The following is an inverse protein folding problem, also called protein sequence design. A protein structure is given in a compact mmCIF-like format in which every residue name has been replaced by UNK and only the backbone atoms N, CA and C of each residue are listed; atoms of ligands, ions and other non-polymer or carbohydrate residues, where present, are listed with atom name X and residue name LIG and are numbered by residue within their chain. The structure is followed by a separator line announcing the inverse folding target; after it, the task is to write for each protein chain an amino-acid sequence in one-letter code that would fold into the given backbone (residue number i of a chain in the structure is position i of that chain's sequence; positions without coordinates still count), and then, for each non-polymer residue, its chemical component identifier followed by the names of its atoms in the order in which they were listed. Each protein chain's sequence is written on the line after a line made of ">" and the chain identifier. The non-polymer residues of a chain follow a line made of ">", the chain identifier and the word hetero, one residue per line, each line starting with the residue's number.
data_IF_592366358822
#
_entry.id   IF_592366358822
#
_cell.length_a   1.000
_cell.length_b   1.000
_cell.length_c   1.000
_cell.angle_alpha   90.00
_cell.angle_beta   90.00
_cell.angle_gamma   90.00
#
_symmetry.space_group_name_H-M   'P 1'
#
loop_
_entity.id
_entity.type
_entity.pdbx_description
1 polymer ?
#
# COMPACT_ATOMS: atom_id res chain seq x y z
N UNK A 1 35.65 -6.58 13.42
CA UNK A 1 34.29 -8.27 13.89
C UNK A 1 34.15 -7.88 12.21
N UNK A 2 34.43 -9.06 11.34
CA UNK A 2 33.83 -9.53 10.28
C UNK A 2 32.17 -9.89 10.07
N UNK A 3 31.30 -8.74 9.20
CA UNK A 3 30.24 -9.47 9.33
C UNK A 3 29.79 -10.43 8.83
N UNK A 4 28.86 -11.59 9.19
CA UNK A 4 28.47 -12.95 8.40
C UNK A 4 27.76 -12.00 6.78
N UNK A 5 28.47 -12.20 5.91
CA UNK A 5 27.50 -12.05 4.83
C UNK A 5 26.94 -13.45 3.87
N UNK A 6 27.17 -14.55 4.35
CA UNK A 6 26.65 -15.68 3.44
C UNK A 6 25.74 -16.69 4.34
N UNK A 7 24.87 -16.83 3.94
CA UNK A 7 23.79 -18.06 5.00
C UNK A 7 24.11 -19.18 4.13
N UNK A 8 23.97 -20.93 5.40
CA UNK A 8 24.41 -21.84 5.44
C UNK A 8 22.89 -22.17 4.96
N UNK A 9 22.66 -23.73 4.77
CA UNK A 9 21.91 -24.28 4.46
C UNK A 9 20.96 -24.38 5.45
N UNK A 10 21.29 -25.12 6.45
CA UNK A 10 20.95 -25.26 7.54
C UNK A 10 20.32 -24.07 8.90
N UNK A 11 21.01 -22.67 8.00
CA UNK A 11 20.28 -21.44 8.56
C UNK A 11 19.41 -21.13 7.85
N UNK A 12 19.34 -21.44 6.55
CA UNK A 12 17.88 -20.59 5.62
C UNK A 12 16.63 -21.92 5.95
N UNK A 13 17.27 -22.92 6.28
CA UNK A 13 15.89 -24.02 6.53
C UNK A 13 15.42 -23.53 7.83
N UNK A 14 16.01 -22.80 9.01
CA UNK A 14 15.47 -22.56 10.13
C UNK A 14 14.67 -20.90 10.37
N UNK A 15 15.53 -20.69 9.13
CA UNK A 15 14.51 -19.46 9.16
C UNK A 15 13.10 -19.47 8.81
N UNK A 16 13.20 -20.35 7.06
CA UNK A 16 12.34 -20.66 6.76
C UNK A 16 10.55 -21.36 7.84
N UNK A 17 11.21 -22.69 8.68
CA UNK A 17 10.85 -23.21 10.08
C UNK A 17 10.16 -22.23 10.88
N UNK A 18 11.09 -20.92 10.93
CA UNK A 18 10.44 -19.82 11.92
C UNK A 18 9.60 -19.11 11.43
N UNK A 19 9.74 -18.92 10.02
CA UNK A 19 8.65 -17.74 9.36
C UNK A 19 7.38 -18.97 9.35
N UNK A 20 7.33 -20.49 8.99
CA UNK A 20 6.26 -20.77 8.96
C UNK A 20 5.79 -21.46 10.18
N UNK A 21 5.54 -21.09 11.74
CA UNK A 21 5.56 -21.15 12.77
C UNK A 21 4.88 -19.94 12.91
N UNK A 22 5.05 -19.14 12.08
CA UNK A 22 4.19 -17.58 12.49
C UNK A 22 5.08 -16.44 13.34
N UNK A 23 6.32 -16.52 13.10
CA UNK A 23 6.95 -15.63 13.79
C UNK A 23 7.26 -14.49 12.99
N UNK A 24 7.05 -13.39 13.29
CA UNK A 24 7.09 -12.14 12.47
C UNK A 24 8.79 -11.72 11.92
N UNK A 25 8.45 -11.41 10.66
CA UNK A 25 9.79 -11.42 10.24
C UNK A 25 10.60 -10.83 10.71
N UNK A 26 10.21 -9.39 11.85
CA UNK A 26 11.27 -8.42 12.08
C UNK A 26 12.21 -9.17 13.57
N UNK A 27 11.37 -10.40 14.29
CA UNK A 27 12.23 -10.89 14.75
C UNK A 27 13.26 -11.97 14.52
N UNK A 28 13.14 -12.30 13.07
CA UNK A 28 14.16 -13.24 12.45
C UNK A 28 15.23 -12.22 11.98
N UNK A 29 15.04 -11.53 11.31
CA UNK A 29 16.12 -9.86 11.19
C UNK A 29 16.73 -9.55 12.85
N UNK A 30 16.18 -9.51 13.96
CA UNK A 30 16.73 -9.61 15.30
C UNK A 30 17.52 -10.37 15.47
N UNK A 31 17.30 -11.69 15.44
CA UNK A 31 17.81 -13.21 15.27
C UNK A 31 18.95 -12.75 14.64
N UNK A 32 18.59 -12.74 13.33
CA UNK A 32 20.43 -12.66 12.54
C UNK A 32 20.67 -11.52 12.84
N UNK A 33 20.52 -10.64 13.19
CA UNK A 33 21.59 -9.37 13.81
C UNK A 33 22.27 -9.80 14.85
N UNK A 34 21.68 -10.49 15.87
CA UNK A 34 22.38 -10.67 16.99
C UNK A 34 23.19 -12.18 17.30
N UNK A 35 23.02 -12.48 16.09
CA UNK A 35 23.85 -13.53 15.56
C UNK A 35 24.93 -13.23 14.50
N UNK A 36 24.97 -11.34 14.66
CA UNK A 36 26.11 -11.32 13.53
C UNK A 36 26.43 -10.70 12.34
N UNK A 37 24.93 -11.01 11.78
CA UNK A 37 25.02 -10.59 10.46
C UNK A 37 24.63 -8.96 10.19
N UNK A 38 24.78 -8.52 8.96
CA UNK A 38 24.83 -7.27 8.77
C UNK A 38 23.31 -7.37 8.84
N UNK A 39 22.49 -5.91 8.84
CA UNK A 39 21.28 -5.54 9.08
C UNK A 39 21.01 -5.52 7.73
N UNK A 40 21.60 -4.63 6.89
CA UNK A 40 20.50 -5.01 4.95
C UNK A 40 20.61 -6.45 4.23
N UNK A 41 21.71 -6.99 5.15
CA UNK A 41 22.26 -8.65 4.50
C UNK A 41 21.14 -9.77 5.18
N UNK A 42 20.60 -9.29 6.42
CA UNK A 42 19.71 -10.12 6.55
C UNK A 42 18.13 -9.47 6.19
N UNK A 43 17.95 -8.47 6.43
CA UNK A 43 16.71 -7.81 5.37
C UNK A 43 16.20 -8.40 4.33
N UNK A 44 17.54 -8.33 3.38
CA UNK A 44 17.56 -8.71 1.86
C UNK A 44 17.55 -10.42 2.35
N UNK A 45 18.31 -11.35 2.70
CA UNK A 45 18.16 -12.55 2.88
C UNK A 45 16.10 -13.10 3.14
N UNK A 46 15.85 -12.28 4.00
CA UNK A 46 14.72 -12.69 4.59
C UNK A 46 13.63 -12.57 3.27
N UNK A 47 13.75 -10.89 2.66
CA UNK A 47 13.21 -10.89 1.55
C UNK A 47 13.24 -11.71 0.17
N UNK A 48 14.53 -12.24 0.18
CA UNK A 48 14.88 -13.65 -0.85
C UNK A 48 14.35 -14.54 -0.22
N UNK A 49 14.05 -15.02 0.68
CA UNK A 49 13.72 -16.45 1.34
C UNK A 49 12.41 -16.59 1.37
N UNK A 50 11.57 -15.61 1.82
CA UNK A 50 10.17 -14.93 1.93
C UNK A 50 9.69 -15.16 0.13
N UNK A 51 10.45 -14.21 -1.07
CA UNK A 51 10.17 -14.47 -2.28
C UNK A 51 10.45 -15.47 -2.74
N UNK A 52 11.50 -16.43 -2.79
CA UNK A 52 11.59 -17.51 -3.76
C UNK A 52 10.98 -19.06 -2.82
N UNK A 53 10.42 -18.61 -1.80
CA UNK A 53 9.37 -20.15 -1.56
C UNK A 53 8.27 -19.87 -1.76
N UNK A 54 7.41 -20.06 -2.85
CA UNK A 54 6.09 -20.65 -2.29
C UNK A 54 5.80 -21.28 -1.06
N UNK A 55 6.17 -20.34 -0.29
CA UNK A 55 5.01 -21.18 0.87
C UNK A 55 3.61 -21.92 0.70
N UNK A 56 4.19 -22.55 1.12
CA UNK A 56 3.11 -24.02 1.08
C UNK A 56 2.69 -24.03 2.30
N UNK A 57 2.20 -22.65 2.67
CA UNK A 57 0.85 -22.94 3.74
C UNK A 57 -0.16 -23.88 4.04
N UNK A 58 0.37 -24.71 4.83
CA UNK A 58 -0.76 -25.87 5.53
C UNK A 58 -2.30 -24.65 5.66
N UNK A 59 -2.06 -23.82 4.68
CA UNK A 59 -3.40 -22.89 4.40
C UNK A 59 -4.16 -23.68 3.77
N UNK A 60 -5.22 -24.45 3.49
CA UNK A 60 -6.33 -24.77 2.81
C UNK A 60 -7.02 -24.11 1.80
N UNK A 61 -6.81 -22.80 2.42
CA UNK A 61 -7.56 -21.64 1.25
C UNK A 61 -6.55 -22.18 -0.10
N UNK A 62 -7.93 -21.78 -0.93
CA UNK A 62 -8.41 -22.18 -2.43
C UNK A 62 -7.10 -21.28 -3.15
N UNK A 63 -6.56 -21.65 -4.31
CA UNK A 63 -6.20 -19.94 -5.11
C UNK A 63 -6.74 -18.93 -5.31
N UNK A 64 -6.41 -18.10 -5.44
CA UNK A 64 -6.47 -16.62 -5.38
C UNK A 64 -7.79 -16.73 -6.70
N UNK A 65 -8.53 -16.32 -6.83
CA UNK A 65 -10.17 -16.52 -7.95
C UNK A 65 -9.54 -14.70 -8.52
N UNK A 66 -9.10 -14.58 -9.63
CA UNK A 66 -8.83 -13.28 -10.10
C UNK A 66 -10.03 -12.91 -11.17
N UNK A 67 -10.25 -11.55 -10.89
CA UNK A 67 -11.22 -10.48 -11.58
C UNK A 67 -10.93 -9.51 -11.99
N UNK A 68 -11.21 -9.14 -13.51
CA UNK A 68 -11.15 -7.73 -13.54
C UNK A 68 -11.84 -6.97 -13.23
N UNK A 69 -11.36 -5.42 -12.23
CA UNK A 69 -12.44 -4.73 -11.91
C UNK A 69 -12.84 -4.07 -12.27
N UNK A 70 -13.98 -3.45 -12.46
CA UNK A 70 -14.66 -2.58 -13.52
C UNK A 70 -14.23 -1.81 -14.18
N UNK A 71 -12.90 -0.62 -13.47
CA UNK A 71 -11.91 0.13 -13.88
C UNK A 71 -10.56 -0.69 -15.01
N UNK A 72 -11.14 -1.92 -15.02
CA UNK A 72 -10.10 -2.34 -15.95
C UNK A 72 -10.59 -2.68 -17.14
N UNK A 73 -11.90 -2.87 -16.83
CA UNK A 73 -12.96 -3.10 -18.38
C UNK A 73 -13.31 -1.88 -18.94
N UNK A 74 -13.09 -0.27 -18.87
CA UNK A 74 -12.94 0.77 -19.15
C UNK A 74 -11.87 0.71 -19.99
N UNK A 75 -10.58 -0.04 -20.76
CA UNK A 75 -10.25 0.24 -21.62
C UNK A 75 -8.89 1.06 -21.17
N UNK A 76 -7.71 1.86 -22.10
CA UNK A 76 -7.06 2.52 -22.39
C UNK A 76 -6.65 3.77 -21.15
N UNK A 77 -7.90 4.47 -22.14
CA UNK A 77 -8.82 5.83 -22.15
C UNK A 77 -9.45 5.44 -20.94
N UNK A 78 -9.82 6.39 -19.53
CA UNK A 78 -10.56 6.33 -18.47
C UNK A 78 -11.21 7.94 -18.91
N UNK A 79 -12.30 7.69 -18.38
CA UNK A 79 -13.58 9.24 -18.81
C UNK A 79 -14.31 8.92 -17.49
N UNK A 80 -13.43 10.39 -16.47
CA UNK A 80 -14.56 10.38 -15.24
C UNK A 80 -14.38 11.70 -15.04
N UNK A 81 -16.03 12.13 -16.21
CA UNK A 81 -16.72 13.22 -15.97
C UNK A 81 -15.96 14.43 -16.08
N UNK A 82 -15.12 14.80 -15.49
CA UNK A 82 -14.43 16.26 -15.83
C UNK A 82 -13.23 16.00 -16.33
N UNK A 83 -12.76 14.62 -16.80
CA UNK A 83 -11.15 14.89 -16.75
C UNK A 83 -11.13 13.18 -17.92
N UNK A 84 -10.42 13.52 -18.50
CA UNK A 84 -9.50 12.01 -19.41
C UNK A 84 -8.10 11.65 -18.79
N UNK A 85 -8.42 10.47 -18.37
CA UNK A 85 -7.49 9.70 -17.59
C UNK A 85 -6.76 8.65 -18.26
N UNK A 86 -5.34 8.45 -18.75
CA UNK A 86 -4.82 7.42 -19.41
C UNK A 86 -4.20 6.53 -18.67
N UNK A 87 -4.83 5.32 -19.12
CA UNK A 87 -3.88 3.85 -18.45
C UNK A 87 -2.14 3.44 -19.04
N UNK A 88 -0.93 4.53 -18.17
CA UNK A 88 0.43 3.74 -18.58
C UNK A 88 0.64 2.91 -18.40
N UNK A 89 0.65 1.73 -17.64
CA UNK A 89 0.30 0.44 -17.80
C UNK A 89 -0.35 -0.85 -16.88
N UNK A 90 -0.16 -1.86 -16.82
CA UNK A 90 -1.59 -2.45 -16.46
C UNK A 90 -0.55 -3.71 -15.69
N UNK A 91 -0.69 -4.47 -14.72
CA UNK A 91 0.14 -5.44 -14.50
C UNK A 91 -1.59 -6.22 -13.76
N UNK A 92 -2.02 -7.66 -14.77
CA UNK A 92 -3.20 -8.29 -14.40
C UNK A 92 -2.80 -9.16 -13.09
N UNK A 93 -2.17 -9.82 -13.06
CA UNK A 93 -2.10 -10.26 -11.60
C UNK A 93 -0.35 -9.58 -10.01
N UNK A 94 -0.86 -9.49 -9.28
CA UNK A 94 -2.21 -8.75 -8.86
C UNK A 94 -2.56 -7.72 -10.12
N UNK A 95 -3.79 -7.77 -9.89
CA UNK A 95 -4.43 -6.48 -10.50
C UNK A 95 -3.74 -4.71 -10.20
N UNK A 96 -3.26 -4.35 -11.14
CA UNK A 96 -2.60 -2.69 -10.82
C UNK A 96 -2.77 -2.08 -11.87
N UNK A 97 -3.24 -0.61 -12.01
CA UNK A 97 -3.17 0.09 -12.69
C UNK A 97 -2.29 1.45 -12.01
N UNK A 98 -1.36 1.71 -13.04
CA UNK A 98 -0.44 2.88 -13.12
C UNK A 98 -1.41 4.12 -14.70
N UNK A 99 -1.57 5.33 -13.50
CA UNK A 99 -3.03 6.05 -14.63
C UNK A 99 -2.23 7.68 -14.38
N UNK A 100 -1.95 7.91 -15.68
CA UNK A 100 -1.76 9.41 -15.73
C UNK A 100 -2.77 10.51 -16.00
N UNK A 101 -2.71 11.88 -15.40
CA UNK A 101 -3.54 12.89 -15.39
C UNK A 101 -4.72 13.04 -14.22
N UNK A 102 -4.65 12.23 -13.49
CA UNK A 102 -6.04 11.77 -12.66
C UNK A 102 -6.08 13.04 -11.76
N UNK A 103 -5.00 13.85 -11.68
CA UNK A 103 -4.91 15.38 -10.61
C UNK A 103 -4.13 16.38 -11.54
N UNK A 104 -4.50 17.57 -11.89
CA UNK A 104 -3.65 18.76 -12.07
C UNK A 104 -2.80 18.99 -11.10
N UNK A 105 -1.80 19.70 -11.67
CA UNK A 105 -0.62 20.23 -10.51
C UNK A 105 -1.81 21.50 -9.26
N UNK A 106 -2.61 22.23 -10.15
CA UNK A 106 -3.48 22.61 -9.17
C UNK A 106 -3.87 22.22 -8.48
N UNK A 107 -4.78 21.22 -8.41
CA UNK A 107 -5.37 19.98 -7.56
C UNK A 107 -4.76 19.73 -6.18
N UNK A 108 -3.29 18.67 -6.99
CA UNK A 108 -2.31 18.15 -6.12
C UNK A 108 -1.90 19.52 -5.14
N UNK A 109 -1.51 20.96 -5.35
CA UNK A 109 -0.87 21.60 -4.50
C UNK A 109 -1.90 21.98 -3.80
N UNK A 110 -3.19 22.08 -4.47
CA UNK A 110 -4.38 22.94 -3.11
C UNK A 110 -4.83 21.17 -2.56
N UNK A 111 -4.69 20.37 -2.51
CA UNK A 111 -4.51 19.47 -1.18
C UNK A 111 -3.49 19.26 -0.25
N UNK A 112 -2.51 19.23 -0.75
CA UNK A 112 -1.27 19.74 -0.45
C UNK A 112 -1.39 21.31 1.26
N UNK A 113 -2.29 21.96 0.17
CA UNK A 113 -2.37 23.85 0.96
C UNK A 113 -3.15 23.03 2.23
N UNK A 114 -4.29 22.62 1.63
CA UNK A 114 -5.53 22.02 2.95
C UNK A 114 -4.87 21.40 3.76
N UNK A 115 -3.64 20.49 3.90
CA UNK A 115 -3.67 19.09 4.54
C UNK A 115 -2.31 19.56 5.83
N UNK A 116 -1.86 20.78 5.30
CA UNK A 116 0.05 20.97 5.64
C UNK A 116 -0.46 20.97 7.11
N UNK A 117 -1.13 22.31 7.75
CA UNK A 117 -1.43 22.64 8.67
C UNK A 117 -2.05 21.32 9.68
N UNK A 118 -3.09 20.54 9.14
CA UNK A 118 -3.38 19.17 9.68
C UNK A 118 -2.79 18.10 10.02
N UNK A 119 -1.40 17.85 9.61
CA UNK A 119 -0.37 16.78 9.56
C UNK A 119 -0.30 16.05 11.11
N UNK A 120 -0.84 14.93 11.49
CA UNK A 120 -0.24 14.67 12.26
C UNK A 120 0.83 13.47 12.29
N UNK A 121 1.65 13.13 13.26
CA UNK A 121 2.42 11.60 13.30
C UNK A 121 1.30 10.41 13.02
N UNK A 122 2.16 9.62 11.76
CA UNK A 122 0.82 8.55 11.41
C UNK A 122 1.24 7.52 12.64
N UNK A 123 -0.21 7.53 13.10
CA UNK A 123 -0.07 6.03 14.00
C UNK A 123 -0.75 4.82 13.44
N UNK A 124 0.12 3.78 13.99
CA UNK A 124 -0.36 2.29 13.31
C UNK A 124 -1.02 1.34 14.90
N UNK A 125 -1.95 0.98 14.71
CA UNK A 125 -2.51 0.43 15.98
C UNK A 125 -1.23 -1.24 15.93
N UNK A 126 -0.79 -1.08 17.72
CA UNK A 126 -0.28 -1.84 17.95
C UNK A 126 -0.96 -3.24 17.55
N UNK A 127 -0.73 -4.59 17.15
CA UNK A 127 -1.69 -5.78 16.34
C UNK A 127 -1.54 -6.56 17.80
N UNK A 128 -0.64 -6.85 18.72
CA UNK A 128 -0.83 -7.36 19.95
C UNK A 128 -1.34 -6.03 21.72
N UNK A 129 -1.09 -5.22 21.13
CA UNK A 129 -2.01 -4.10 22.31
C UNK A 129 -3.43 -3.45 22.10
N UNK A 130 -3.20 -3.41 21.05
CA UNK A 130 -4.89 -2.33 20.48
C UNK A 130 -4.85 -0.87 20.60
N UNK A 131 -3.33 -0.46 21.11
CA UNK A 131 -2.66 0.62 21.55
C UNK A 131 -2.33 1.95 20.33
N UNK A 132 -2.73 3.15 19.73
CA UNK A 132 -2.42 4.16 19.06
C UNK A 132 -1.15 4.16 19.72
N UNK A 133 0.41 3.54 18.96
CA UNK A 133 1.44 4.20 19.15
C UNK A 133 2.39 4.33 18.47
N UNK A 134 3.15 5.07 18.21
CA UNK A 134 4.36 5.74 17.27
C UNK A 134 4.12 4.94 16.25
N UNK A 135 3.84 4.90 15.06
CA UNK A 135 4.34 3.30 14.51
C UNK A 135 5.40 2.77 14.09
N UNK A 136 6.07 1.83 14.43
CA UNK A 136 7.45 1.69 14.30
C UNK A 136 7.59 0.78 12.50
N UNK A 137 6.46 0.55 11.79
CA UNK A 137 6.48 0.62 10.25
C UNK A 137 5.76 1.70 9.46
N UNK A 138 5.64 2.60 10.12
CA UNK A 138 5.57 4.01 9.07
C UNK A 138 5.58 5.05 10.03
N UNK A 139 6.30 6.14 9.19
CA UNK A 139 7.07 7.39 9.90
C UNK A 139 6.30 8.58 9.46
N UNK A 140 5.51 8.37 8.21
CA UNK A 140 5.11 9.84 7.82
C UNK A 140 4.11 10.15 8.89
N UNK A 141 3.86 11.57 8.64
CA UNK A 141 2.81 12.60 9.03
C UNK A 141 1.62 12.46 8.39
N UNK A 142 0.64 12.56 9.09
CA UNK A 142 -0.96 12.08 8.29
C UNK A 142 -2.39 12.81 8.54
N UNK A 143 -3.25 12.96 7.61
CA UNK A 143 -4.66 13.70 7.97
C UNK A 143 -5.38 13.08 7.08
N UNK A 144 -6.89 12.59 7.49
CA UNK A 144 -7.93 12.42 6.93
C UNK A 144 -8.78 13.60 6.91
N UNK A 145 -9.12 13.29 5.38
CA UNK A 145 -10.67 14.51 5.36
C UNK A 145 -11.79 14.15 5.14
N UNK A 146 -12.66 13.95 5.91
CA UNK A 146 -14.20 13.79 5.62
C UNK A 146 -14.65 13.77 4.33
N UNK A 147 -15.73 12.43 4.51
CA UNK A 147 -16.45 12.37 3.02
C UNK A 147 -17.37 13.66 2.55
N UNK A 148 -16.97 14.68 1.31
CA UNK A 148 -17.50 15.63 0.91
C UNK A 148 -17.48 16.51 1.27
N UNK A 149 -16.04 16.64 2.51
CA UNK A 149 -15.50 17.93 3.14
C UNK A 149 -15.61 19.42 2.85
N UNK A 150 -15.00 19.13 1.68
CA UNK A 150 -15.23 21.01 0.79
C UNK A 150 -15.57 20.49 -0.65
N UNK A 151 -16.11 21.39 -1.79
CA UNK A 151 -16.03 21.02 -2.99
C UNK A 151 -14.79 20.28 -3.63
N UNK A 152 -13.67 20.62 -3.26
CA UNK A 152 -12.46 20.45 -4.23
C UNK A 152 -12.09 18.25 -3.82
N UNK A 153 -12.05 18.17 -2.44
CA UNK A 153 -12.10 16.85 -1.85
C UNK A 153 -13.48 15.97 -2.88
N UNK A 154 -14.89 16.92 -2.15
CA UNK A 154 -15.77 16.21 -3.38
C UNK A 154 -15.90 15.73 -5.10
N UNK A 155 -14.98 16.76 -5.70
CA UNK A 155 -14.64 16.32 -6.83
C UNK A 155 -13.57 15.49 -7.26
N UNK A 156 -12.68 15.15 -6.10
CA UNK A 156 -11.94 14.03 -6.57
C UNK A 156 -12.48 12.75 -6.04
N UNK A 157 -13.22 12.44 -4.77
CA UNK A 157 -13.62 11.31 -4.39
C UNK A 157 -15.17 11.14 -5.81
N UNK A 158 -15.58 11.68 -6.31
CA UNK A 158 -16.70 11.40 -7.43
C UNK A 158 -15.44 10.66 -8.45
N UNK A 159 -14.44 11.42 -8.97
CA UNK A 159 -13.77 10.87 -9.94
C UNK A 159 -13.15 9.70 -9.36
N UNK A 160 -12.92 9.50 -8.15
CA UNK A 160 -12.41 8.55 -8.25
C UNK A 160 -13.83 7.31 -8.11
N UNK A 161 -14.88 7.60 -7.44
CA UNK A 161 -15.55 6.80 -7.92
C UNK A 161 -16.19 6.37 -8.86
N UNK A 162 -16.30 7.16 -10.22
CA UNK A 162 -16.67 6.92 -11.36
C UNK A 162 -15.47 6.50 -12.17
N UNK A 163 -14.27 6.32 -11.73
CA UNK A 163 -12.86 5.66 -12.34
C UNK A 163 -12.92 3.93 -12.04
N UNK A 164 -13.89 4.05 -10.52
CA UNK A 164 -13.69 2.65 -9.85
C UNK A 164 -14.88 2.05 -10.12
N UNK A 165 -15.91 2.38 -10.53
CA UNK A 165 -16.89 1.70 -10.20
C UNK A 165 -17.59 1.70 -8.90
N UNK A 166 -17.10 2.19 -7.68
CA UNK A 166 -17.63 1.90 -6.14
C UNK A 166 -17.88 3.37 -6.12
N UNK A 167 -19.59 3.10 -5.40
CA UNK A 167 -19.87 4.42 -4.77
C UNK A 167 -19.07 5.29 -4.03
N UNK A 168 -18.92 6.54 -3.51
CA UNK A 168 -18.21 7.58 -2.38
C UNK A 168 -18.20 6.89 -1.19
N UNK A 169 -19.51 6.06 -1.09
CA UNK A 169 -20.33 5.54 0.34
C UNK A 169 -19.09 4.32 0.51
N UNK A 170 -18.75 4.00 -0.12
CA UNK A 170 -17.48 2.63 0.05
C UNK A 170 -15.89 2.89 0.08
N UNK A 171 -16.10 4.12 -0.10
CA UNK A 171 -14.76 5.32 0.26
C UNK A 171 -14.21 5.48 1.04
N UNK A 172 -13.33 5.36 2.26
CA UNK A 172 -12.65 5.86 3.89
C UNK A 172 -12.30 7.26 3.18
N UNK A 173 -12.50 7.89 4.12
CA UNK A 173 -12.00 9.61 3.86
C UNK A 173 -10.83 9.38 3.41
N UNK A 174 -10.56 10.52 2.20
CA UNK A 174 -9.35 10.77 1.41
C UNK A 174 -8.16 11.13 2.60
N UNK A 175 -7.35 10.19 2.66
CA UNK A 175 -6.29 10.35 3.32
C UNK A 175 -4.79 11.02 3.18
N UNK A 176 -4.32 12.20 3.70
CA UNK A 176 -2.74 12.80 2.82
C UNK A 176 -2.22 12.75 3.55
N UNK A 177 -0.95 12.11 3.10
CA UNK A 177 0.58 11.99 3.85
C UNK A 177 1.40 12.94 3.03
N UNK A 178 2.29 12.99 4.22
CA UNK A 178 3.99 13.65 3.66
C UNK A 178 4.93 12.60 4.24
N UNK A 179 5.91 12.23 3.70
CA UNK A 179 6.93 11.42 4.06
C UNK A 179 8.09 12.78 3.69
N UNK A 180 8.77 13.12 4.86
CA UNK A 180 10.29 13.92 4.45
C UNK A 180 11.44 12.73 3.87
N UNK A 181 12.63 13.12 4.06
CA UNK A 181 14.25 12.63 4.08
C UNK A 181 14.69 11.19 4.74
N UNK A 182 14.65 10.10 4.78
CA UNK A 182 14.63 8.65 5.13
C UNK A 182 13.41 8.52 5.61
N UNK A 183 11.98 8.55 5.66
CA UNK A 183 10.87 9.10 5.81
C UNK A 183 10.09 7.54 5.38
N UNK A 184 9.55 6.33 5.71
CA UNK A 184 8.88 5.14 4.72
C UNK A 184 7.63 4.70 5.33
N UNK A 185 6.75 3.69 4.61
CA UNK A 185 6.67 2.66 5.24
C UNK A 185 6.39 1.08 4.66
N UNK A 186 7.01 0.65 5.66
CA UNK A 186 7.36 -0.99 5.97
C UNK A 186 6.47 -1.99 5.28
N UNK A 187 6.95 -2.77 4.59
CA UNK A 187 5.77 -3.77 3.59
C UNK A 187 4.61 -3.94 4.29
N UNK A 188 3.42 -4.12 3.79
CA UNK A 188 2.39 -4.24 4.91
C UNK A 188 1.04 -4.65 3.73
N UNK A 189 -0.14 -4.97 3.88
CA UNK A 189 -1.45 -4.78 3.14
C UNK A 189 -2.46 -3.71 3.60
N UNK A 190 -3.34 -3.43 2.63
CA UNK A 190 -4.01 -2.52 3.30
C UNK A 190 -5.49 -3.51 3.53
N UNK A 191 -5.57 -4.45 3.27
CA UNK A 191 -6.85 -4.99 3.44
C UNK A 191 -6.43 -5.67 5.49
N UNK A 192 -7.90 -6.24 5.69
CA UNK A 192 -7.95 -6.03 7.01
C UNK A 192 -7.36 -7.65 6.96
N UNK A 193 -6.70 -7.72 8.33
CA UNK A 193 -6.66 -8.84 8.99
C UNK A 193 -8.21 -9.87 9.05
N UNK A 194 -8.64 -11.33 8.85
CA UNK A 194 -10.18 -11.70 8.69
C UNK A 194 -10.49 -11.66 10.04
N UNK A 195 -10.08 -11.44 11.12
CA UNK A 195 -10.62 -10.79 12.38
C UNK A 195 -10.77 -9.34 12.57
N UNK A 196 -10.57 -8.33 11.77
CA UNK A 196 -10.70 -7.19 12.10
C UNK A 196 -11.39 -6.87 11.21
N UNK A 197 -12.05 -7.18 10.15
CA UNK A 197 -13.37 -6.93 9.57
C UNK A 197 -14.53 -6.66 9.87
N UNK A 198 -15.08 -5.84 9.51
CA UNK A 198 -16.11 -5.29 10.38
C UNK A 198 -17.42 -5.15 9.44
N UNK A 199 -18.78 -6.15 9.22
CA UNK A 199 -19.74 -6.07 8.04
C UNK A 199 -20.16 -4.43 8.40
N UNK A 200 -20.24 -4.44 9.04
CA UNK A 200 -21.42 -3.22 9.37
C UNK A 200 -20.63 -1.84 9.07
N UNK A 201 -19.05 -1.98 8.89
CA UNK A 201 -18.35 -0.84 8.67
C UNK A 201 -18.06 -0.74 7.40
N UNK A 202 -18.57 -1.35 6.20
CA UNK A 202 -18.55 -1.72 5.06
C UNK A 202 -17.54 -2.98 5.04
N UNK A 203 -17.26 -3.59 5.63
CA UNK A 203 -16.57 -4.92 5.67
C UNK A 203 -15.12 -4.89 4.88
N UNK A 204 -14.81 -5.41 4.21
CA UNK A 204 -12.97 -5.68 4.12
C UNK A 204 -13.28 -4.29 2.99
N UNK A 205 -11.29 -4.30 2.93
CA UNK A 205 -11.04 -3.01 1.68
C UNK A 205 -10.65 -3.81 0.95
N UNK A 206 -10.76 -3.83 -0.57
CA UNK A 206 -10.99 -4.83 -1.49
C UNK A 206 -10.19 -3.87 -2.90
N UNK A 207 -9.39 -2.61 -2.50
CA UNK A 207 -8.84 -1.97 -3.86
C UNK A 207 -8.21 -0.55 -2.95
N UNK A 208 -7.02 -0.19 -3.68
CA UNK A 208 -6.42 1.15 -2.97
C UNK A 208 -6.31 1.91 -4.09
N UNK A 209 -6.93 3.45 -4.43
CA UNK A 209 -6.65 4.49 -5.31
C UNK A 209 -5.65 5.81 -4.26
N UNK A 210 -3.93 5.19 -4.77
CA UNK A 210 -2.96 6.28 -4.46
C UNK A 210 -2.78 7.05 -5.71
N UNK A 211 -2.58 8.41 -5.23
CA UNK A 211 -2.10 9.87 -5.75
C UNK A 211 -1.16 10.42 -5.26
N UNK A 212 -0.50 10.73 -6.20
CA UNK A 212 1.46 11.36 -6.11
C UNK A 212 0.87 12.85 -5.96
N UNK A 213 1.19 13.15 -5.26
CA UNK A 213 0.37 14.92 -5.05
C UNK A 213 1.66 15.64 -5.82
N UNK A 214 3.26 15.48 -5.87
CA UNK A 214 4.38 16.19 -5.91
C UNK A 214 5.07 14.97 -6.76
N UNK A 215 6.01 15.84 -7.55
CA UNK A 215 7.88 14.48 -7.46
C UNK A 215 7.95 14.73 -6.68
N UNK A 216 9.01 13.74 -6.85
CA UNK A 216 10.24 13.62 -5.72
C UNK A 216 11.35 13.04 -6.36
N UNK A 217 12.20 13.77 -5.82
CA UNK A 217 13.72 13.78 -6.66
C UNK A 217 14.60 12.57 -6.85
N UNK A 218 14.37 11.89 -5.48
CA UNK A 218 15.08 10.52 -5.32
C UNK A 218 13.90 10.27 -4.44
N UNK A 219 14.42 8.67 -4.47
CA UNK A 219 13.49 7.24 -3.77
C UNK A 219 11.80 7.43 -3.64
N UNK A 220 11.10 7.42 -2.57
CA UNK A 220 10.07 7.30 -2.22
C UNK A 220 8.53 6.23 -3.46
N UNK A 221 9.75 5.58 -3.70
CA UNK A 221 8.63 4.42 -5.05
C UNK A 221 7.45 3.84 -4.15
N UNK A 222 6.63 3.78 -4.71
CA UNK A 222 5.61 2.35 -3.73
C UNK A 222 6.08 1.05 -4.88
N UNK A 223 6.65 0.20 -4.11
CA UNK A 223 7.15 -1.31 -4.96
C UNK A 223 6.38 -1.91 -4.08
N UNK A 224 5.81 -2.51 -5.31
CA UNK A 224 4.97 -4.47 -4.95
C UNK A 224 6.00 -5.76 -5.21
N UNK A 225 6.95 -5.48 -4.04
CA UNK A 225 8.35 -6.38 -3.63
C UNK A 225 7.76 -7.84 -4.44
N UNK A 226 7.04 -8.46 -4.47
CA UNK A 226 6.29 -9.88 -4.84
C UNK A 226 6.34 -10.11 -6.31
N UNK A 227 6.01 -8.66 -7.14
CA UNK A 227 6.01 -8.83 -8.56
C UNK A 227 7.92 -8.30 -9.25
N UNK A 228 8.13 -7.85 -8.17
CA UNK A 228 9.55 -6.61 -9.06
C UNK A 228 9.21 -5.60 -9.77
N UNK A 229 7.51 -5.09 -9.03
CA UNK A 229 7.22 -4.17 -9.73
C UNK A 229 7.17 -2.41 -8.83
N UNK A 230 7.84 -1.39 -9.23
CA UNK A 230 8.11 -0.22 -8.75
C UNK A 230 7.25 0.89 -9.22
N UNK A 231 6.47 1.97 -8.79
CA UNK A 231 5.62 2.92 -9.44
C UNK A 231 6.38 4.36 -8.91
N UNK A 232 7.14 4.93 -9.59
CA UNK A 232 7.99 5.69 -9.24
C UNK A 232 6.79 7.39 -9.18
N UNK A 233 6.85 7.84 -8.23
CA UNK A 233 5.98 9.11 -7.72
C UNK A 233 6.52 10.44 -9.31
N UNK A 234 4.59 10.58 -9.96
CA UNK A 234 5.34 12.01 -10.94
C UNK A 234 3.31 12.22 -10.22
N UNK A 235 3.74 13.66 -10.09
CA UNK A 235 2.27 14.57 -9.52
C UNK A 235 1.14 14.28 -10.83
N UNK A 236 0.37 14.49 -10.29
CA UNK A 236 -0.99 13.94 -10.66
C UNK A 236 -1.27 13.14 -11.17
N UNK A 237 0.09 11.61 -10.93
CA UNK A 237 -0.21 10.66 -11.55
C UNK A 237 -1.01 9.56 -10.28
N UNK A 238 -1.30 8.41 -10.48
CA UNK A 238 -1.89 7.47 -9.37
C UNK A 238 -1.42 5.91 -9.76
N UNK A 239 -1.53 5.16 -8.65
CA UNK A 239 -1.69 3.64 -8.40
C UNK A 239 -3.26 2.95 -7.82
N UNK A 240 -3.24 2.61 -9.10
CA UNK A 240 -4.65 1.53 -8.56
C UNK A 240 -4.17 0.62 -8.30
N UNK A 241 -4.57 -0.16 -6.98
CA UNK A 241 -4.44 -2.07 -6.47
C UNK A 241 -5.79 -2.54 -7.10
N UNK A 242 -6.05 -3.56 -7.05
CA UNK A 242 -7.38 -4.10 -6.40
C UNK A 242 -6.74 -5.68 -5.92
N UNK A 243 -6.95 -6.09 -4.52
CA UNK A 243 -6.65 -7.45 -3.98
C UNK A 243 -8.06 -7.83 -3.47
N UNK A 244 -9.63 -7.37 -3.20
CA UNK A 244 -10.35 -8.46 -2.90
C UNK A 244 -11.24 -8.96 -4.33
N UNK A 245 -11.99 -9.70 -3.88
CA UNK A 245 -12.66 -10.36 -4.97
C UNK A 245 -14.25 -10.77 -4.58
N UNK A 246 -14.98 -11.75 -5.45
CA UNK A 246 -16.37 -11.63 -5.17
C UNK A 246 -16.28 -13.05 -4.26
N UNK A 247 -15.60 -13.71 -4.10
CA UNK A 247 -14.95 -15.09 -3.52
C UNK A 247 -14.92 -14.84 -1.45
N UNK A 248 -14.51 -13.30 -1.82
CA UNK A 248 -14.13 -12.86 -0.22
C UNK A 248 -12.55 -13.04 -0.46
N UNK A 249 -11.82 -13.57 -0.66
CA UNK A 249 -10.37 -13.41 -0.78
C UNK A 249 -9.67 -12.27 -0.94
N UNK A 250 -8.46 -12.62 -0.48
CA UNK A 250 -7.60 -11.01 -0.31
C UNK A 250 -6.29 -11.28 -0.98
N UNK A 251 -5.73 -10.68 -1.77
CA UNK A 251 -4.51 -11.37 -2.83
C UNK A 251 -3.27 -11.09 -2.09
N UNK A 252 -2.31 -12.32 -1.73
CA UNK A 252 -1.43 -11.59 -1.07
C UNK A 252 -0.22 -11.34 -1.76
N UNK A 253 -0.37 -11.01 -3.24
CA UNK A 253 0.59 -10.41 -4.13
C UNK A 253 0.47 -8.94 -4.16
N UNK A 254 -0.30 -7.97 -3.27
CA UNK A 254 -0.70 -6.81 -3.38
C UNK A 254 0.20 -6.10 -1.98
N UNK A 255 1.24 -7.06 -1.51
CA UNK A 255 2.00 -6.96 -0.57
C UNK A 255 2.85 -5.37 -1.17
N UNK A 256 3.14 -4.59 -0.79
CA UNK A 256 3.41 -3.18 -0.70
C UNK A 256 4.37 -2.52 0.07
N UNK A 257 5.05 -1.73 -0.63
CA UNK A 257 5.89 -0.56 1.02
C UNK A 257 6.12 0.95 -0.49
N UNK A 258 6.37 1.72 1.15
CA UNK A 258 6.71 3.55 0.38
C UNK A 258 8.23 3.27 1.05
N UNK A 259 9.12 3.17 -0.25
CA UNK A 259 10.70 3.04 0.51
C UNK A 259 11.26 4.00 0.77
N UNK A 260 12.13 4.53 1.65
CA UNK A 260 12.32 6.08 1.76
C UNK A 260 12.57 6.90 0.82
N UNK A 261 12.39 8.14 1.12
CA UNK A 261 12.53 9.31 0.43
C UNK A 261 14.09 9.52 0.63
N UNK A 262 14.73 9.50 -0.39
CA UNK A 262 16.16 10.05 -0.40
C UNK A 262 16.29 11.30 -0.49
N UNK A 263 15.90 12.16 -1.72
CA UNK A 263 15.68 13.78 -1.72
C UNK A 263 14.53 14.06 -1.83
N UNK A 264 14.45 14.92 -1.68
CA UNK A 264 12.99 16.00 -1.78
C UNK A 264 11.70 15.66 -0.46
N UNK A 265 10.74 15.69 -0.81
CA UNK A 265 9.62 15.47 0.08
C UNK A 265 8.48 14.24 -0.97
N UNK A 266 7.73 13.49 -0.64
CA UNK A 266 6.65 12.71 -1.07
C UNK A 266 5.32 13.11 -0.33
N UNK A 267 4.24 13.55 -1.09
CA UNK A 267 3.23 13.78 -0.91
C UNK A 267 2.51 12.85 -1.57
N UNK A 268 1.43 12.11 -0.99
CA UNK A 268 0.45 11.10 -1.65
C UNK A 268 -0.89 12.00 -1.13
N UNK A 269 -2.04 11.23 -1.45
CA UNK A 269 -3.88 11.32 -1.46
C UNK A 269 -4.30 9.62 -1.55
N UNK A 270 -4.23 8.64 -0.12
CA UNK A 270 -5.00 8.00 -0.34
C UNK A 270 -6.34 7.70 -0.31
N UNK A 271 -7.34 6.86 -1.12
CA UNK A 271 -8.48 6.05 -1.34
C UNK A 271 -8.62 4.79 -0.61
N UNK A 272 -9.06 4.37 0.22
CA UNK A 272 -8.89 3.35 0.83
C UNK A 272 -10.74 2.39 -0.07
N UNK A 273 -10.68 1.93 -0.40
CA UNK A 273 -12.41 1.32 -1.25
C UNK A 273 -12.96 -0.16 -0.61
N UNK A 274 -14.23 -0.25 0.30
CA UNK A 274 -14.44 -0.93 0.88
C UNK A 274 -15.54 -1.68 0.01
N UNK A 275 -15.88 -3.40 0.32
CA UNK A 275 -16.91 -3.98 -0.19
C UNK A 275 -18.08 -3.67 -0.35
N UNK A 276 -18.58 -2.87 1.14
CA UNK A 276 -19.61 -2.29 1.05
C UNK A 276 -20.09 -0.81 1.51
N UNK A 277 -21.07 -0.33 1.88
CA UNK A 277 -20.98 1.04 2.33
C UNK A 277 -20.49 1.80 3.68
N UNK A 278 -19.82 2.46 4.05
CA UNK A 278 -19.62 2.68 5.38
C UNK A 278 -20.33 3.41 6.16
N UNK A 279 -21.46 4.15 5.41
CA UNK A 279 -22.19 5.13 6.19
C UNK A 279 -23.30 4.78 5.52
#
# INVERSE_FOLDING_TARGET
>A
MEKIEHISSEFKDWIIQTLNSGASPEKIVDAMIKKGFDETFALRTLLRISGNQSIVTADKQSPYYYEIPEIGQKGIKLYAGDREIKVLSRVEYPFILHLDNVLSDEECDKLISLSRERLQPSHVIDKNTGENRAASGRTSKGMYFTINENGHVSTIEKRIAELTGYPIENGEGLQVLNYKIGEEYKPHFDYFPANQVIEDKGGQRIGTFLIYLNDVASGGETVFSKLGVSIVPKKGTAVYFHYGNSKGQVDRLSLHTSVPVSEGEKWVATKWIRQGRIY
#
